data_IF_387867771806
#
_entry.id   IF_387867771806
#
_cell.length_a   1.000
_cell.length_b   1.000
_cell.length_c   1.000
_cell.angle_alpha   90.00
_cell.angle_beta   90.00
_cell.angle_gamma   90.00
#
_symmetry.space_group_name_H-M   'P 1'
#
loop_
_entity.id
_entity.type
_entity.pdbx_description
1 polymer ?
#
# COMPACT_ATOMS: atom_id res chain seq x y z
N UNK A 1 1.15 22.61 -8.04
CA UNK A 1 2.10 22.13 -6.90
C UNK A 1 3.00 21.28 -7.70
N UNK A 2 4.11 21.08 -7.58
CA UNK A 2 5.09 20.57 -8.15
C UNK A 2 4.74 19.02 -7.35
N UNK A 3 4.47 18.13 -7.72
CA UNK A 3 4.75 16.96 -6.76
C UNK A 3 5.94 16.08 -7.31
N UNK A 4 6.93 16.02 -5.83
CA UNK A 4 7.88 15.15 -6.94
C UNK A 4 8.04 13.87 -6.89
N UNK A 5 8.65 13.37 -7.91
CA UNK A 5 8.49 11.54 -8.08
C UNK A 5 8.75 11.24 -7.26
N UNK A 6 7.59 10.09 -6.68
CA UNK A 6 7.98 8.99 -5.64
C UNK A 6 7.93 7.96 -6.24
N UNK A 7 8.98 6.77 -5.62
CA UNK A 7 9.20 5.48 -5.63
C UNK A 7 8.62 4.91 -4.50
N UNK A 8 7.96 4.21 -4.40
CA UNK A 8 7.14 3.03 -3.89
C UNK A 8 7.35 1.95 -3.61
N UNK A 9 8.40 1.42 -3.20
CA UNK A 9 8.87 0.16 -2.77
C UNK A 9 7.94 -0.84 -2.30
N UNK A 10 6.88 -1.78 -3.10
CA UNK A 10 5.76 -2.92 -3.24
C UNK A 10 6.18 -3.84 -2.25
N UNK A 11 5.36 -3.53 -0.99
CA UNK A 11 5.49 -4.54 -0.27
C UNK A 11 6.65 -4.37 0.87
N UNK A 12 7.61 -3.30 0.48
CA UNK A 12 9.05 -3.12 1.07
C UNK A 12 9.92 -3.44 0.04
N UNK A 13 11.20 -3.99 0.27
CA UNK A 13 11.85 -4.34 -0.83
C UNK A 13 11.77 -5.81 -0.62
N UNK A 14 11.18 -6.08 -1.46
CA UNK A 14 10.02 -7.57 -1.51
C UNK A 14 11.03 -8.93 -2.13
N UNK A 15 11.94 -8.31 -3.18
CA UNK A 15 12.85 -9.60 -3.76
C UNK A 15 14.10 -9.17 -2.89
N UNK A 16 14.69 -8.63 -1.80
CA UNK A 16 15.61 -8.71 -1.11
C UNK A 16 14.98 -9.20 0.66
N UNK A 17 14.12 -8.98 1.05
CA UNK A 17 14.02 -9.74 2.01
C UNK A 17 11.98 -10.25 1.86
N UNK A 18 11.13 -10.85 2.86
CA UNK A 18 9.84 -11.45 2.41
C UNK A 18 8.79 -10.06 2.48
N UNK A 19 7.99 -10.00 1.57
CA UNK A 19 7.18 -9.01 1.48
C UNK A 19 6.41 -9.16 2.43
N UNK A 20 5.60 -7.38 2.75
CA UNK A 20 5.02 -7.04 3.81
C UNK A 20 5.33 -7.63 5.57
N UNK A 21 7.18 -7.84 5.35
CA UNK A 21 7.55 -8.07 6.97
C UNK A 21 8.14 -6.80 7.09
N UNK A 22 8.66 -6.88 8.66
CA UNK A 22 9.49 -5.66 8.86
C UNK A 22 10.97 -5.92 8.37
N UNK A 23 11.23 -6.66 7.71
CA UNK A 23 12.79 -7.22 7.51
C UNK A 23 12.84 -6.27 6.21
N UNK A 24 11.61 -6.48 5.10
CA UNK A 24 11.66 -5.81 4.19
C UNK A 24 11.41 -4.23 3.94
N UNK A 25 10.67 -3.77 5.17
CA UNK A 25 10.33 -2.47 5.32
C UNK A 25 11.66 -1.76 5.83
N UNK A 26 12.66 -2.72 6.70
CA UNK A 26 14.39 -2.55 7.08
C UNK A 26 14.96 -2.17 6.11
N UNK A 27 14.80 -2.94 4.88
CA UNK A 27 15.94 -3.19 3.86
C UNK A 27 15.33 -1.82 2.88
N UNK A 28 14.23 -1.27 2.93
CA UNK A 28 14.15 -0.12 2.24
C UNK A 28 14.72 1.75 2.81
N UNK A 29 14.95 1.55 4.10
CA UNK A 29 15.54 2.58 5.34
C UNK A 29 17.19 2.53 4.89
N UNK A 30 17.71 0.74 4.98
CA UNK A 30 18.96 0.41 4.63
C UNK A 30 19.61 0.97 2.79
N UNK A 31 18.85 0.77 1.96
CA UNK A 31 18.81 0.98 0.84
C UNK A 31 18.63 3.14 0.61
N UNK A 32 18.97 3.49 2.19
CA UNK A 32 18.33 5.34 1.34
C UNK A 32 17.03 5.32 0.87
N UNK A 33 16.18 4.13 0.57
CA UNK A 33 14.68 4.92 0.34
C UNK A 33 13.71 5.38 1.33
N UNK A 34 12.80 6.13 0.59
CA UNK A 34 12.10 6.66 2.03
C UNK A 34 10.10 6.43 1.52
N UNK A 35 10.09 5.82 0.93
CA UNK A 35 8.70 5.32 0.81
C UNK A 35 8.47 3.89 0.43
N UNK A 36 7.85 3.02 1.26
CA UNK A 36 6.88 1.71 0.96
C UNK A 36 5.35 2.44 0.61
N UNK A 37 5.34 0.75 -0.15
CA UNK A 37 3.79 0.38 -0.18
C UNK A 37 3.77 -0.55 0.44
N UNK A 38 2.34 -0.70 1.20
CA UNK A 38 1.88 -2.27 2.05
C UNK A 38 0.41 -2.68 2.23
N UNK A 39 -0.09 -3.49 2.44
CA UNK A 39 -1.20 -3.88 2.71
C UNK A 39 -1.94 -4.11 3.95
N UNK A 40 -2.87 -3.92 4.11
CA UNK A 40 -3.52 -4.20 5.58
C UNK A 40 -4.98 -4.90 5.46
N UNK A 41 -4.92 -5.33 6.47
CA UNK A 41 -6.83 -6.00 6.87
C UNK A 41 -6.54 -6.63 8.53
N UNK A 42 -7.99 -7.04 8.55
CA UNK A 42 -7.93 -6.90 10.23
C UNK A 42 -7.85 -8.47 10.78
N UNK A 43 -7.76 -8.64 11.87
CA UNK A 43 -8.41 -9.93 12.69
C UNK A 43 -9.23 -10.08 13.29
N UNK A 44 -9.91 -10.81 13.62
CA UNK A 44 -11.06 -10.87 14.48
C UNK A 44 -11.43 -10.89 15.70
N UNK A 45 -9.98 -9.93 16.53
CA UNK A 45 -10.12 -9.50 17.69
C UNK A 45 -10.04 -7.46 17.19
N UNK A 46 -9.50 -7.16 16.25
CA UNK A 46 -9.45 -5.93 15.77
C UNK A 46 -8.33 -5.23 15.42
N UNK A 47 -7.38 -6.26 15.46
CA UNK A 47 -6.11 -5.93 15.23
C UNK A 47 -5.40 -5.91 13.67
N UNK A 48 -5.51 -4.69 13.47
CA UNK A 48 -4.79 -4.66 11.79
C UNK A 48 -3.50 -5.20 11.89
N UNK A 49 -3.08 -6.31 10.77
CA UNK A 49 -2.16 -6.66 10.07
C UNK A 49 -1.80 -6.63 9.05
N UNK A 50 -0.55 -6.60 8.62
CA UNK A 50 -0.11 -6.31 7.50
C UNK A 50 0.25 -7.58 6.75
N UNK A 51 -0.81 -8.27 5.77
CA UNK A 51 -0.91 -9.36 4.52
C UNK A 51 -1.86 -8.87 3.55
N UNK A 52 -0.82 -8.79 1.88
CA UNK A 52 -1.75 -9.13 0.91
C UNK A 52 -2.93 -9.67 0.54
N UNK A 53 -2.83 -11.34 0.87
CA UNK A 53 -3.88 -12.07 0.43
C UNK A 53 -4.79 -12.28 1.80
N UNK A 54 -6.61 -12.87 1.46
CA UNK A 54 -7.20 -12.72 2.33
C UNK A 54 -6.64 -14.66 3.24
N UNK A 55 -5.74 -15.21 2.44
CA UNK A 55 -5.30 -16.15 3.51
C UNK A 55 -3.70 -16.59 3.93
N UNK A 56 -3.29 -16.98 4.96
CA UNK A 56 -1.58 -17.33 5.58
C UNK A 56 -1.02 -18.20 4.56
N UNK A 57 -1.42 -18.75 3.44
CA UNK A 57 -1.18 -20.11 2.69
C UNK A 57 0.26 -19.50 1.98
N UNK A 58 0.30 -18.50 1.29
CA UNK A 58 1.60 -18.31 0.46
C UNK A 58 3.10 -17.64 1.18
N UNK A 59 2.27 -16.81 2.04
CA UNK A 59 3.51 -16.00 2.42
C UNK A 59 4.25 -16.38 3.81
N UNK A 60 3.00 -17.42 4.62
CA UNK A 60 3.73 -17.81 5.94
C UNK A 60 3.90 -19.40 6.03
N UNK A 61 4.14 -19.95 7.21
CA UNK A 61 4.07 -21.16 8.00
C UNK A 61 2.73 -21.73 8.23
N UNK A 62 1.59 -20.90 7.89
CA UNK A 62 0.45 -21.68 8.42
C UNK A 62 -1.25 -21.25 7.21
N UNK A 63 -2.30 -21.75 7.35
CA UNK A 63 -3.07 -22.13 6.09
C UNK A 63 -4.60 -21.95 6.52
N UNK A 64 -5.09 -20.95 5.34
CA UNK A 64 -6.23 -20.64 5.85
C UNK A 64 -6.43 -19.09 6.04
N UNK A 65 -7.74 -18.40 5.95
CA UNK A 65 -7.92 -17.20 6.55
C UNK A 65 -7.82 -17.00 7.59
N UNK A 66 -7.65 -15.45 8.52
CA UNK A 66 -6.91 -15.00 9.52
C UNK A 66 -7.86 -14.14 10.29
N UNK A 67 -9.10 -13.94 9.95
CA UNK A 67 -10.23 -13.20 10.40
C UNK A 67 -10.85 -13.63 11.64
N UNK A 68 -10.51 -15.30 11.72
CA UNK A 68 -10.83 -15.69 13.18
C UNK A 68 -9.81 -16.12 14.22
N UNK A 69 -8.62 -14.86 13.79
CA UNK A 69 -7.29 -15.35 14.68
C UNK A 69 -7.29 -14.09 15.44
N UNK A 70 -6.83 -13.85 16.45
CA UNK A 70 -6.34 -12.60 17.56
C UNK A 70 -4.51 -12.23 17.42
N UNK A 71 -4.34 -11.23 17.70
CA UNK A 71 -3.10 -10.51 18.16
C UNK A 71 -1.98 -12.01 19.04
N UNK A 72 -2.23 -12.50 19.76
CA UNK A 72 -1.73 -13.83 20.13
C UNK A 72 -1.53 -14.83 19.36
N UNK A 73 -1.95 -15.06 18.52
CA UNK A 73 -2.11 -16.27 17.53
C UNK A 73 -0.61 -15.92 16.25
N UNK A 74 -0.65 -14.31 16.51
CA UNK A 74 0.66 -14.04 15.51
C UNK A 74 2.04 -14.92 15.78
N UNK A 75 1.71 -14.70 17.44
CA UNK A 75 3.34 -15.34 17.73
C UNK A 75 3.85 -16.75 17.01
N UNK A 76 3.32 -17.21 16.87
CA UNK A 76 2.99 -18.79 16.14
C UNK A 76 3.15 -18.42 14.53
N UNK A 77 3.04 -17.60 13.67
CA UNK A 77 3.03 -17.40 12.38
C UNK A 77 4.17 -17.11 12.29
N UNK A 78 5.22 -17.75 11.44
CA UNK A 78 6.29 -17.47 10.52
C UNK A 78 5.75 -16.94 9.24
N UNK A 79 6.40 -15.13 8.88
CA UNK A 79 6.45 -14.75 7.40
C UNK A 79 7.27 -14.87 6.69
N UNK A 80 8.35 -15.72 7.13
CA UNK A 80 9.74 -15.25 6.22
C UNK A 80 10.48 -16.48 6.18
N UNK A 81 10.05 -17.41 6.86
CA UNK A 81 10.68 -18.98 5.98
C UNK A 81 10.83 -19.55 4.69
N UNK A 82 9.78 -19.28 4.02
CA UNK A 82 9.07 -19.41 2.75
C UNK A 82 9.84 -18.23 1.61
N UNK A 83 10.26 -17.67 2.52
CA UNK A 83 11.40 -16.61 1.35
C UNK A 83 13.23 -17.38 1.05
N UNK A 84 13.64 -17.48 2.60
CA UNK A 84 14.47 -17.94 3.08
C UNK A 84 14.93 -18.78 4.18
N UNK A 85 15.88 -19.00 4.39
CA UNK A 85 15.85 -19.22 6.12
C UNK A 85 16.73 -18.72 6.77
N UNK A 86 17.75 -17.22 6.51
CA UNK A 86 17.72 -16.34 7.30
C UNK A 86 16.65 -15.43 7.45
N UNK A 87 15.80 -15.14 7.10
CA UNK A 87 14.66 -14.66 7.95
C UNK A 87 13.35 -15.77 8.37
N UNK A 88 13.84 -17.55 8.74
CA UNK A 88 13.02 -17.80 9.83
C UNK A 88 12.98 -17.00 11.30
N UNK A 89 11.98 -16.93 12.00
CA UNK A 89 11.24 -16.56 12.57
C UNK A 89 10.62 -15.11 12.21
N UNK A 90 10.67 -14.74 11.03
CA UNK A 90 10.38 -13.30 11.02
C UNK A 90 8.73 -13.41 11.04
N UNK A 91 8.02 -12.42 11.71
CA UNK A 91 6.32 -12.49 12.17
C UNK A 91 5.88 -11.81 10.99
N UNK A 92 4.55 -11.73 11.02
CA UNK A 92 3.33 -10.99 10.69
C UNK A 92 3.28 -9.88 10.97
N UNK A 93 3.59 -8.89 10.44
CA UNK A 93 3.69 -7.73 11.15
C UNK A 93 2.40 -6.95 11.60
N UNK A 94 2.11 -6.09 12.54
CA UNK A 94 0.68 -5.45 12.65
C UNK A 94 1.07 -4.03 12.05
N UNK A 95 -0.43 -2.90 11.75
CA UNK A 95 0.13 -1.62 11.23
C UNK A 95 0.96 -0.58 12.80
N UNK A 96 0.35 -1.26 14.35
CA UNK A 96 0.82 -0.75 15.03
C UNK A 96 2.66 -0.66 15.22
N UNK A 97 3.16 -1.54 15.09
CA UNK A 97 4.16 -2.23 15.03
C UNK A 97 4.80 -0.98 13.40
N UNK A 98 4.50 -0.97 12.40
CA UNK A 98 4.90 -0.52 11.47
C UNK A 98 4.85 1.09 11.58
N UNK A 99 4.17 1.86 12.36
CA UNK A 99 3.66 2.93 12.70
C UNK A 99 4.53 3.79 13.63
N UNK A 100 5.22 2.76 14.47
CA UNK A 100 6.40 2.91 15.22
C UNK A 100 7.26 2.78 14.48
N UNK A 101 7.87 2.06 13.33
CA UNK A 101 8.83 2.21 12.71
C UNK A 101 9.12 3.32 11.76
N UNK A 102 7.70 3.75 11.35
CA UNK A 102 7.86 4.98 10.63
C UNK A 102 8.26 6.12 11.47
N UNK A 103 7.66 6.47 12.49
CA UNK A 103 7.95 7.28 13.41
C UNK A 103 9.29 7.41 13.67
N UNK A 104 10.30 6.33 14.03
CA UNK A 104 11.86 5.88 14.09
C UNK A 104 12.89 6.43 13.37
N UNK A 105 12.11 6.21 12.22
CA UNK A 105 12.83 6.26 10.96
C UNK A 105 12.75 7.48 9.63
N UNK A 106 11.43 7.86 10.34
CA UNK A 106 11.11 9.01 8.80
C UNK A 106 10.57 8.43 7.76
N UNK A 107 9.72 6.87 7.85
CA UNK A 107 9.91 6.26 6.63
C UNK A 107 8.54 6.27 6.34
N UNK A 108 8.11 6.72 4.97
CA UNK A 108 6.81 7.27 4.41
C UNK A 108 5.98 5.77 4.03
N UNK A 109 4.58 5.96 4.06
CA UNK A 109 3.44 4.85 3.32
C UNK A 109 2.76 5.06 2.45
N UNK A 110 2.19 4.15 1.40
CA UNK A 110 1.46 3.96 1.26
C UNK A 110 0.44 2.58 1.40
N UNK A 111 -0.68 3.01 2.34
CA UNK A 111 -1.38 1.63 2.73
C UNK A 111 -2.50 1.48 2.45
N UNK A 112 -2.19 0.72 1.46
CA UNK A 112 -3.61 -0.06 0.59
C UNK A 112 -4.28 -0.90 1.96
N UNK A 113 -5.98 -0.64 2.07
CA UNK A 113 -6.94 -1.22 2.74
C UNK A 113 -7.34 -2.50 2.03
N UNK A 114 -6.95 -3.62 2.12
CA UNK A 114 -7.54 -4.55 1.51
C UNK A 114 -9.05 -4.42 1.42
N UNK A 115 -9.66 -5.07 0.39
CA UNK A 115 -11.60 -5.26 0.83
C UNK A 115 -11.87 -6.28 1.74
N UNK A 116 -11.92 -6.00 2.55
CA UNK A 116 -12.54 -7.34 3.90
C UNK A 116 -13.66 -8.08 3.28
N UNK A 117 -13.18 -9.42 2.95
CA UNK A 117 -14.20 -10.18 2.47
C UNK A 117 -15.42 -10.72 3.84
N UNK A 118 -15.24 -9.98 5.12
CA UNK A 118 -15.96 -10.76 6.49
C UNK A 118 -17.37 -9.25 6.20
N UNK A 119 -17.73 -8.92 5.58
CA UNK A 119 -19.01 -7.72 5.13
C UNK A 119 -18.44 -6.55 6.00
N UNK A 120 -19.67 -5.16 5.66
CA UNK A 120 -19.36 -4.39 5.89
C UNK A 120 -19.02 -4.07 7.09
N UNK A 121 -19.81 -4.73 8.46
CA UNK A 121 -19.35 -4.37 9.68
C UNK A 121 -17.70 -4.68 9.76
N UNK A 122 -17.38 -5.49 9.28
CA UNK A 122 -15.75 -5.61 9.64
C UNK A 122 -15.26 -5.35 8.97
N UNK A 123 -15.23 -4.15 7.07
CA UNK A 123 -14.52 -3.40 6.84
C UNK A 123 -14.60 -1.83 7.47
N UNK A 124 -16.26 -1.40 8.57
CA UNK A 124 -16.00 -0.59 9.64
C UNK A 124 -15.45 -0.34 10.77
N UNK A 125 -14.83 -1.13 11.10
CA UNK A 125 -13.93 -1.87 12.09
C UNK A 125 -12.55 -1.74 11.63
N UNK A 126 -11.81 -1.86 10.38
CA UNK A 126 -10.77 -2.31 9.83
C UNK A 126 -10.99 -0.69 9.44
N UNK A 127 -11.51 -0.01 8.84
CA UNK A 127 -11.13 1.27 8.90
C UNK A 127 -11.27 2.45 9.80
N UNK A 128 -12.13 1.99 10.84
CA UNK A 128 -11.35 2.99 12.13
C UNK A 128 -10.19 2.40 12.73
N UNK A 129 -9.84 1.21 12.67
CA UNK A 129 -8.53 0.52 13.62
C UNK A 129 -7.87 1.24 12.92
N UNK A 130 -7.57 1.42 11.02
CA UNK A 130 -6.37 1.98 10.63
C UNK A 130 -6.11 3.69 10.70
N UNK A 131 -7.69 4.35 10.99
CA UNK A 131 -7.56 5.69 11.15
C UNK A 131 -6.98 6.11 12.61
N UNK A 132 -7.32 4.68 13.65
CA UNK A 132 -6.55 5.39 15.34
C UNK A 132 -5.22 4.65 15.18
N UNK A 133 -4.68 4.10 14.21
CA UNK A 133 -3.19 3.74 13.97
C UNK A 133 -2.33 5.16 13.54
N UNK A 134 -2.74 4.98 12.18
CA UNK A 134 -2.71 6.51 11.86
C UNK A 134 -2.38 7.84 12.64
N UNK A 135 -3.58 7.78 13.20
CA UNK A 135 -3.36 9.40 14.00
C UNK A 135 -2.21 9.13 14.80
N UNK A 136 -1.43 8.13 15.03
CA UNK A 136 0.00 8.36 15.86
C UNK A 136 0.77 8.56 15.14
N UNK A 137 0.97 8.95 14.04
CA UNK A 137 2.21 9.40 12.83
C UNK A 137 2.64 10.76 13.53
N UNK A 138 3.60 10.71 13.71
CA UNK A 138 4.69 12.10 14.34
C UNK A 138 5.92 12.21 13.02
N UNK A 139 5.03 12.79 12.28
CA UNK A 139 6.18 13.42 11.08
C UNK A 139 5.88 12.42 9.52
N UNK A 140 5.79 11.28 9.58
CA UNK A 140 5.85 10.57 8.60
C UNK A 140 4.57 11.30 7.50
N UNK A 141 4.35 10.82 6.10
CA UNK A 141 3.88 11.34 5.04
C UNK A 141 2.83 9.94 4.90
N UNK A 142 1.57 9.97 5.00
CA UNK A 142 0.86 8.54 4.50
C UNK A 142 0.08 8.73 3.22
N UNK A 143 -0.22 7.94 2.84
CA UNK A 143 -1.07 8.05 1.41
C UNK A 143 -2.14 6.69 1.71
N UNK A 144 -3.26 6.80 1.66
CA UNK A 144 -4.48 5.25 2.33
C UNK A 144 -5.25 4.84 0.55
N UNK A 145 -4.58 3.85 0.00
CA UNK A 145 -5.14 3.31 -1.12
C UNK A 145 -6.33 2.10 -0.72
N UNK A 146 -7.30 1.88 -2.31
CA UNK A 146 -8.04 0.73 -2.10
C UNK A 146 -8.34 0.60 -3.12
N UNK A 147 -8.55 -0.96 -4.01
CA UNK A 147 -9.88 -0.57 -5.53
C UNK A 147 -11.16 -0.78 -4.52
N UNK A 148 -11.87 -0.80 -3.47
CA UNK A 148 -13.26 -0.42 -3.10
C UNK A 148 -13.44 0.83 -2.93
N UNK A 149 -14.00 1.62 -4.03
CA UNK A 149 -13.65 2.65 -3.91
C UNK A 149 -14.90 3.61 -2.87
N UNK A 150 -16.07 2.62 -2.50
CA UNK A 150 -17.13 2.73 -1.39
C UNK A 150 -16.09 2.21 0.05
N UNK A 151 -15.28 1.87 -0.16
CA UNK A 151 -14.43 1.79 1.63
C UNK A 151 -13.60 2.98 1.55
N UNK A 152 -13.07 3.63 0.48
CA UNK A 152 -12.64 4.92 0.37
C UNK A 152 -13.27 6.09 1.16
N UNK A 153 -14.78 5.88 0.14
CA UNK A 153 -15.35 7.40 0.21
C UNK A 153 -16.04 6.97 1.92
N UNK A 154 -16.17 6.08 2.56
CA UNK A 154 -16.40 5.67 3.99
C UNK A 154 -14.94 6.10 5.13
N UNK A 155 -13.94 5.94 4.61
CA UNK A 155 -12.58 6.49 5.04
C UNK A 155 -12.55 7.99 5.30
N UNK A 156 -12.81 8.49 3.24
CA UNK A 156 -12.91 9.65 3.65
C UNK A 156 -13.56 10.89 4.60
N UNK A 157 -14.85 10.15 4.81
CA UNK A 157 -15.87 10.93 5.72
C UNK A 157 -15.34 10.69 7.14
N UNK A 158 -14.96 10.08 7.36
CA UNK A 158 -14.07 9.74 8.92
C UNK A 158 -12.52 10.76 8.79
N UNK A 159 -11.49 10.67 7.94
CA UNK A 159 -10.61 10.95 7.95
C UNK A 159 -10.05 11.98 7.24
N UNK A 160 -11.02 13.28 6.70
CA UNK A 160 -10.72 13.96 5.51
C UNK A 160 -9.04 14.71 4.91
N UNK A 161 -8.27 14.75 5.89
CA UNK A 161 -7.17 15.30 5.83
C UNK A 161 -6.06 14.29 5.47
N UNK A 162 -6.26 13.02 5.40
CA UNK A 162 -5.50 11.74 4.51
C UNK A 162 -5.68 11.82 3.46
N UNK A 163 -4.49 12.03 2.63
CA UNK A 163 -5.01 11.70 1.07
C UNK A 163 -5.09 10.13 0.41
N UNK A 164 -5.80 10.05 -0.46
CA UNK A 164 -6.77 8.93 -1.12
C UNK A 164 -5.91 8.92 -2.39
N UNK A 165 -5.70 7.51 -2.77
CA UNK A 165 -5.31 7.05 -4.05
C UNK A 165 -6.72 6.09 -4.59
N UNK A 166 -7.54 5.98 -5.59
CA UNK A 166 -7.99 4.75 -6.14
C UNK A 166 -7.18 3.89 -6.88
N UNK A 167 -7.34 2.71 -6.48
CA UNK A 167 -6.23 1.99 -7.75
C UNK A 167 -7.62 1.38 -8.14
N UNK A 168 -6.76 1.13 -9.73
CA UNK A 168 -7.77 0.39 -10.74
C UNK A 168 -7.02 -0.06 -11.49
N UNK A 169 -7.57 -1.40 -12.10
CA UNK A 169 -7.10 -2.69 -12.39
C UNK A 169 -7.22 -1.90 -14.35
N UNK A 170 -6.98 -2.46 -15.32
CA UNK A 170 -6.83 -1.69 -16.54
C UNK A 170 -8.68 -2.04 -17.23
N UNK A 171 -9.27 -3.17 -16.76
CA UNK A 171 -10.07 -3.69 -16.94
C UNK A 171 -11.47 -2.74 -16.06
N UNK A 172 -10.94 -2.18 -15.20
CA UNK A 172 -12.04 -1.79 -14.01
C UNK A 172 -12.11 0.02 -14.45
N UNK A 173 -10.99 1.02 -15.18
CA UNK A 173 -11.02 1.98 -15.35
C UNK A 173 -11.09 2.09 -16.57
N UNK A 174 -12.62 2.82 -16.11
CA UNK A 174 -13.75 3.14 -17.17
C UNK A 174 -13.74 4.78 -17.30
N UNK A 175 -13.92 5.08 -18.47
CA UNK A 175 -14.53 6.94 -18.28
C UNK A 175 -15.07 7.60 -17.34
N UNK A 176 -15.56 7.03 -16.60
CA UNK A 176 -16.16 7.92 -15.80
C UNK A 176 -15.17 8.16 -14.41
N UNK A 177 -14.22 7.81 -14.67
CA UNK A 177 -12.77 7.29 -13.45
C UNK A 177 -13.02 9.30 -12.50
N UNK A 178 -13.29 9.94 -13.32
CA UNK A 178 -13.14 11.82 -12.85
C UNK A 178 -14.23 11.52 -11.75
N UNK A 179 -15.90 11.34 -12.07
CA UNK A 179 -17.11 11.30 -10.76
C UNK A 179 -16.34 10.60 -9.98
N UNK A 180 -15.91 9.56 -10.16
CA UNK A 180 -15.28 8.37 -8.92
C UNK A 180 -14.53 9.06 -8.18
N UNK A 181 -13.43 9.94 -8.65
CA UNK A 181 -12.30 10.48 -7.47
C UNK A 181 -13.12 11.39 -6.93
N UNK A 182 -13.76 12.51 -7.70
CA UNK A 182 -14.05 13.65 -7.14
C UNK A 182 -15.26 12.97 -6.16
N UNK A 183 -16.08 11.91 -6.46
CA UNK A 183 -17.27 11.59 -5.14
C UNK A 183 -16.35 11.42 -3.74
N UNK A 184 -14.97 10.17 -4.13
CA UNK A 184 -14.97 9.62 -3.22
C UNK A 184 -13.66 10.81 -2.49
N UNK A 185 -13.38 11.63 -3.19
CA UNK A 185 -12.94 13.15 -2.10
C UNK A 185 -10.93 12.83 -2.25
N UNK A 186 -10.61 11.70 -3.56
CA UNK A 186 -9.27 11.13 -3.77
C UNK A 186 -8.37 12.58 -4.49
N UNK A 187 -7.07 12.08 -3.64
CA UNK A 187 -6.12 13.52 -4.18
C UNK A 187 -5.26 12.36 -5.64
N UNK A 188 -5.50 11.01 -5.93
CA UNK A 188 -4.56 10.44 -6.02
C UNK A 188 -5.22 9.08 -7.32
N UNK A 189 -4.71 9.11 -8.79
CA UNK A 189 -5.10 7.66 -9.07
C UNK A 189 -3.92 6.71 -9.25
N UNK A 190 -4.07 5.35 -9.02
CA UNK A 190 -3.67 4.37 -8.89
C UNK A 190 -3.71 3.59 -10.00
N UNK A 191 -3.25 3.67 -11.26
CA UNK A 191 -3.74 2.75 -12.59
C UNK A 191 -2.68 1.81 -12.50
N UNK A 192 -3.24 0.74 -12.60
CA UNK A 192 -2.66 -0.54 -13.49
C UNK A 192 -1.76 -0.20 -15.00
N UNK A 193 0.39 -0.64 -15.06
CA UNK A 193 0.78 -0.04 -15.57
C UNK A 193 0.57 -1.05 -17.67
N UNK A 194 -0.67 -2.08 -17.49
CA UNK A 194 -0.76 -2.53 -18.32
C UNK A 194 -1.49 -1.78 -19.46
N UNK A 195 -1.39 -1.25 -20.66
CA UNK A 195 -1.97 -0.72 -21.83
C UNK A 195 -2.47 0.74 -21.44
N UNK A 196 -1.46 1.23 -20.03
CA UNK A 196 -1.88 2.42 -19.84
C UNK A 196 -0.98 3.47 -21.06
N UNK A 197 -1.41 4.88 -21.39
CA UNK A 197 -1.18 5.56 -22.67
C UNK A 197 -0.85 7.13 -21.75
N UNK A 198 0.34 7.53 -22.78
CA UNK A 198 0.75 8.89 -22.28
C UNK A 198 -0.94 10.08 -22.44
N UNK A 199 -1.91 9.72 -22.71
CA UNK A 199 -2.94 10.44 -23.11
C UNK A 199 -4.21 10.13 -21.74
N UNK A 200 -3.67 8.97 -21.14
CA UNK A 200 -4.63 9.18 -19.73
C UNK A 200 -3.80 9.48 -18.91
N UNK A 201 -2.52 9.16 -18.78
CA UNK A 201 -1.46 9.97 -17.75
C UNK A 201 -2.23 11.81 -17.73
N UNK A 202 -2.09 11.95 -19.13
CA UNK A 202 -1.91 13.63 -18.62
C UNK A 202 -3.60 14.02 -18.82
N UNK A 203 -4.45 13.00 -18.83
CA UNK A 203 -5.99 13.61 -18.94
C UNK A 203 -6.15 13.00 -17.12
N UNK A 204 -5.23 12.34 -16.50
CA UNK A 204 -5.12 12.27 -15.16
C UNK A 204 -4.38 13.71 -14.46
N UNK A 205 -3.69 13.77 -14.97
CA UNK A 205 -2.73 15.47 -14.39
C UNK A 205 -3.96 16.62 -14.47
N UNK A 206 -3.79 16.55 -15.97
CA UNK A 206 -4.93 17.84 -16.21
C UNK A 206 -6.19 18.00 -15.51
N UNK A 207 -6.49 17.28 -14.92
CA UNK A 207 -7.69 17.05 -14.10
C UNK A 207 -7.21 17.30 -12.57
N UNK A 208 -5.98 17.55 -12.10
CA UNK A 208 -5.66 18.03 -10.90
C UNK A 208 -5.27 16.72 -10.11
N UNK A 209 -5.21 15.12 -10.90
CA UNK A 209 -5.14 14.26 -9.86
C UNK A 209 -3.48 13.54 -10.03
N UNK A 210 -2.91 13.51 -8.56
CA UNK A 210 -1.34 12.58 -8.67
C UNK A 210 -1.57 11.50 -9.32
N UNK A 211 -0.60 10.83 -9.76
CA UNK A 211 -0.65 9.67 -10.82
C UNK A 211 0.16 8.91 -10.28
N UNK A 212 -0.04 7.82 -9.78
CA UNK A 212 0.98 6.38 -9.08
C UNK A 212 0.58 5.17 -9.83
N UNK A 213 1.58 5.18 -10.84
CA UNK A 213 1.43 3.71 -11.38
C UNK A 213 2.16 2.50 -10.89
N UNK A 214 1.09 1.35 -10.99
CA UNK A 214 1.39 0.08 -10.67
C UNK A 214 1.35 -0.99 -11.28
N UNK A 215 2.20 -2.35 -11.54
CA UNK A 215 3.66 -2.06 -10.91
C UNK A 215 4.98 -2.04 -11.76
N UNK A 216 5.47 -1.34 -11.64
CA UNK A 216 6.53 -1.12 -12.35
C UNK A 216 7.88 -1.35 -12.53
N UNK A 217 8.38 -2.50 -13.11
CA UNK A 217 9.87 -3.23 -12.59
C UNK A 217 10.46 -2.74 -13.72
N UNK A 218 10.40 -2.18 -14.30
CA UNK A 218 11.16 -1.70 -15.66
C UNK A 218 11.68 -0.40 -15.55
N UNK A 219 12.92 0.13 -15.10
CA UNK A 219 13.77 1.73 -15.10
C UNK A 219 13.37 2.40 -15.69
N UNK A 220 13.83 1.90 -17.59
CA UNK A 220 13.24 2.62 -18.90
C UNK A 220 11.98 2.79 -18.56
N UNK A 221 10.70 1.69 -18.30
CA UNK A 221 9.27 2.22 -18.18
C UNK A 221 9.07 2.97 -17.16
N UNK A 222 9.54 3.13 -15.77
CA UNK A 222 9.31 4.02 -14.93
C UNK A 222 9.87 5.70 -15.08
N UNK A 223 11.38 5.41 -15.80
CA UNK A 223 11.22 6.77 -16.54
C UNK A 223 10.08 7.24 -17.74
N UNK A 224 9.64 6.50 -18.58
CA UNK A 224 8.93 6.96 -19.51
C UNK A 224 7.45 7.31 -19.10
N UNK A 225 6.83 6.77 -17.61
CA UNK A 225 5.57 7.41 -17.36
C UNK A 225 6.31 8.57 -16.35
N UNK A 226 7.25 8.83 -15.46
CA UNK A 226 7.58 9.92 -15.50
C UNK A 226 7.58 10.96 -16.60
N UNK A 227 8.21 11.38 -17.20
CA UNK A 227 8.04 12.15 -18.21
C UNK A 227 6.81 12.35 -19.10
N UNK A 228 5.65 11.25 -18.90
CA UNK A 228 4.45 11.47 -19.19
C UNK A 228 3.35 12.29 -18.00
N UNK A 229 4.33 12.38 -16.88
CA UNK A 229 3.65 13.19 -15.53
C UNK A 229 3.30 12.77 -14.80
N UNK A 230 3.59 11.16 -14.61
CA UNK A 230 3.30 9.93 -13.10
C UNK A 230 3.83 11.03 -12.16
N UNK A 231 3.36 11.06 -11.29
CA UNK A 231 3.84 11.45 -10.05
C UNK A 231 4.42 9.91 -8.98
N UNK A 232 4.19 8.69 -9.25
CA UNK A 232 4.58 7.88 -8.72
C UNK A 232 4.92 6.27 -9.64
N UNK A 233 5.57 5.60 -8.94
CA UNK A 233 5.74 4.02 -9.26
C UNK A 233 5.51 3.57 -8.14
N UNK A 234 5.34 2.24 -8.49
CA UNK A 234 4.75 1.14 -7.11
C UNK A 234 5.63 0.14 -8.03
N UNK A 235 7.03 -0.57 -7.52
CA UNK A 235 7.90 -1.35 -7.76
C UNK A 235 8.16 -2.38 -6.83
N UNK A 236 8.69 -3.30 -7.51
CA UNK A 236 9.48 -4.29 -6.59
C UNK A 236 11.52 -4.76 -6.02
N UNK A 237 11.28 -3.75 -7.42
CA UNK A 237 12.94 -3.31 -7.79
C UNK A 237 13.60 -1.67 -7.38
N UNK A 238 12.81 -1.43 -5.92
CA UNK A 238 12.87 0.14 -5.96
C UNK A 238 13.97 0.90 -5.96
N UNK A 239 15.40 -0.31 -5.54
CA UNK A 239 16.70 0.11 -5.15
C UNK A 239 17.57 0.26 -6.25
N UNK A 240 16.31 -0.36 -7.58
CA UNK A 240 17.49 0.08 -8.61
C UNK A 240 16.87 0.65 -10.06
N UNK A 241 15.89 1.60 -9.50
CA UNK A 241 15.06 2.54 -9.95
C UNK A 241 16.00 4.23 -9.58
N UNK A 242 17.06 4.99 -10.36
CA UNK A 242 17.37 6.09 -10.44
C UNK A 242 16.79 6.79 -9.34
N UNK A 243 16.91 7.36 -8.09
CA UNK A 243 16.00 8.85 -8.20
C UNK A 243 16.40 9.88 -8.58
N UNK A 244 15.46 10.66 -9.13
CA UNK A 244 15.89 11.57 -10.07
C UNK A 244 15.91 13.06 -9.06
#
# INVERSE_FOLDING_TARGET
>A
MDIPNRVFAHRGLNTLAPENTMAAFRKVVEHGLNWIETDVDILGDGTVIICHDTTLDRTTNKSGGYYGLTAADLETIDAGSWFGSEFAGEKLPTLHQLVDFMNETGLNANIEIKSNEAGAAMTRQLIKAVIKELGRLDGPEVLVSCFNHVLLSEFHALAPDIPLGCLYETCSLHDDWRSVLELVGASYIHPEDAGLTREKVRAFRDAGFGVNVWTVNSPARANELFNWGATGIFTDVAHLIPCC
#
